data_IF_401862614526
#
_entry.id   IF_401862614526
#
_cell.length_a   1.000
_cell.length_b   1.000
_cell.length_c   1.000
_cell.angle_alpha   90.00
_cell.angle_beta   90.00
_cell.angle_gamma   90.00
#
_symmetry.space_group_name_H-M   'P 1'
#
loop_
_entity.id
_entity.type
_entity.pdbx_description
1 polymer ?
#
# COMPACT_ATOMS: atom_id res chain seq x y z
N UNK A 1 -20.04 32.92 33.67
CA UNK A 1 -20.09 32.10 34.38
C UNK A 1 -20.30 31.76 36.33
N UNK A 2 -21.09 30.80 36.39
CA UNK A 2 -21.49 30.78 38.00
C UNK A 2 -20.61 30.12 38.65
N UNK A 3 -20.09 29.87 39.91
CA UNK A 3 -19.59 29.05 40.59
C UNK A 3 -19.76 27.06 40.55
N UNK A 4 -20.88 26.66 39.70
CA UNK A 4 -21.12 25.60 39.47
C UNK A 4 -20.58 24.98 38.37
N UNK A 5 -21.14 25.92 36.98
CA UNK A 5 -20.58 25.79 36.43
C UNK A 5 -18.58 25.53 35.64
N UNK A 6 -18.22 26.64 36.36
CA UNK A 6 -16.68 26.20 36.66
C UNK A 6 -16.44 25.40 37.17
N UNK A 7 -16.74 24.91 38.66
CA UNK A 7 -16.59 23.44 39.16
C UNK A 7 -17.01 21.91 38.14
N UNK A 8 -17.91 21.97 37.34
CA UNK A 8 -18.01 21.44 36.40
C UNK A 8 -17.06 21.42 35.20
N UNK A 9 -16.59 22.44 34.96
CA UNK A 9 -15.70 22.32 34.19
C UNK A 9 -14.31 21.80 34.45
N UNK A 10 -13.67 22.05 35.24
CA UNK A 10 -12.66 22.13 36.36
C UNK A 10 -12.66 20.23 36.21
N UNK A 11 -13.92 19.76 36.68
CA UNK A 11 -13.49 18.42 37.19
C UNK A 11 -13.59 17.93 35.49
N UNK A 12 -14.50 17.87 34.38
CA UNK A 12 -14.34 17.70 33.21
C UNK A 12 -12.49 18.17 32.42
N UNK A 13 -12.06 19.14 32.80
CA UNK A 13 -10.55 18.90 32.47
C UNK A 13 -9.99 18.20 33.04
N UNK A 14 -9.79 17.74 34.59
CA UNK A 14 -8.98 16.91 35.48
C UNK A 14 -9.62 15.71 34.79
N UNK A 15 -10.97 14.85 34.50
CA UNK A 15 -11.35 13.85 34.26
C UNK A 15 -10.37 13.62 32.27
N UNK A 16 -10.30 14.62 32.20
CA UNK A 16 -9.32 14.31 30.85
C UNK A 16 -7.91 14.51 30.57
N UNK A 17 -7.48 15.45 31.28
CA UNK A 17 -6.46 15.23 31.90
C UNK A 17 -5.82 13.99 32.22
N UNK A 18 -6.25 13.37 33.05
CA UNK A 18 -6.11 11.98 33.90
C UNK A 18 -6.54 10.61 32.85
N UNK A 19 -7.55 10.79 31.83
CA UNK A 19 -7.54 9.89 30.67
C UNK A 19 -6.46 10.30 29.55
N UNK A 20 -6.06 11.40 29.44
CA UNK A 20 -5.04 11.49 28.53
C UNK A 20 -3.39 10.76 29.07
N UNK A 21 -3.15 10.83 30.16
CA UNK A 21 -2.38 10.57 31.10
C UNK A 21 -2.06 8.95 30.68
N UNK A 22 -3.41 8.26 31.00
CA UNK A 22 -3.52 6.44 31.27
C UNK A 22 -3.13 6.58 29.78
N UNK A 23 -3.76 6.76 28.70
CA UNK A 23 -4.07 6.24 27.44
C UNK A 23 -2.38 6.74 26.79
N UNK A 24 -1.68 7.86 26.89
CA UNK A 24 -0.15 7.54 26.58
C UNK A 24 0.48 6.62 27.28
N UNK A 25 0.62 6.52 29.20
CA UNK A 25 1.05 5.74 29.57
C UNK A 25 1.05 4.09 28.93
N UNK A 26 -0.47 3.91 28.58
CA UNK A 26 -0.88 2.73 28.05
C UNK A 26 -0.04 2.46 26.58
N UNK A 27 -0.07 3.48 25.83
CA UNK A 27 0.30 3.27 24.08
C UNK A 27 2.06 3.33 24.63
N UNK A 28 2.53 3.66 25.16
CA UNK A 28 4.43 3.40 25.73
C UNK A 28 4.59 2.21 26.08
N UNK A 29 3.53 1.75 26.75
CA UNK A 29 3.90 0.45 27.37
C UNK A 29 3.66 -0.41 26.21
N UNK A 30 2.32 -0.34 26.25
CA UNK A 30 2.24 -1.22 24.25
C UNK A 30 3.67 -1.09 23.72
N UNK A 31 3.78 0.19 23.20
CA UNK A 31 4.44 0.07 22.25
C UNK A 31 6.40 -0.20 22.54
N UNK A 32 6.26 -0.89 23.89
CA UNK A 32 7.84 -1.34 24.53
C UNK A 32 7.64 -2.59 23.94
N UNK A 33 6.57 -3.13 24.15
CA UNK A 33 6.39 -4.60 24.28
C UNK A 33 6.02 -5.63 22.63
N UNK A 34 5.31 -4.12 21.81
CA UNK A 34 4.80 -5.12 20.50
C UNK A 34 6.08 -5.04 19.53
N UNK A 35 6.05 -6.28 19.15
CA UNK A 35 6.64 -7.09 17.91
C UNK A 35 6.37 -6.70 17.08
N UNK A 36 6.72 -5.71 16.02
CA UNK A 36 6.35 -5.37 14.82
C UNK A 36 7.20 -5.93 13.83
N UNK A 37 7.91 -6.55 13.44
CA UNK A 37 8.43 -7.85 12.70
C UNK A 37 7.36 -8.92 12.57
N UNK A 38 6.74 -8.74 11.62
CA UNK A 38 5.79 -9.81 10.97
C UNK A 38 6.54 -10.46 9.62
N UNK A 39 6.80 -11.91 9.63
CA UNK A 39 7.49 -13.02 8.81
C UNK A 39 6.23 -12.83 7.02
N UNK A 40 6.99 -13.43 6.03
CA UNK A 40 6.17 -13.92 5.11
C UNK A 40 5.45 -15.04 5.45
N UNK A 41 5.64 -15.95 5.95
CA UNK A 41 4.35 -17.38 6.35
C UNK A 41 3.26 -16.43 7.18
N UNK A 42 3.73 -15.66 7.98
CA UNK A 42 2.06 -15.10 8.69
C UNK A 42 1.51 -14.14 7.73
N UNK A 43 2.26 -13.13 6.74
CA UNK A 43 1.46 -12.74 5.79
C UNK A 43 0.80 -13.56 4.91
N UNK A 44 1.12 -14.16 4.26
CA UNK A 44 0.87 -15.57 3.40
C UNK A 44 -0.47 -16.44 4.12
N UNK A 45 -0.08 -16.85 5.52
CA UNK A 45 -1.27 -17.64 6.19
C UNK A 45 -2.69 -16.65 6.23
N UNK A 46 -2.71 -15.48 6.87
CA UNK A 46 -3.32 -14.39 6.74
C UNK A 46 -4.14 -14.33 5.52
N UNK A 47 -3.37 -13.85 4.90
CA UNK A 47 -4.03 -13.47 3.39
C UNK A 47 -5.42 -14.81 3.08
N UNK A 48 -4.49 -16.23 2.64
CA UNK A 48 -5.11 -17.21 2.11
C UNK A 48 -6.70 -16.92 3.31
N UNK A 49 -6.36 -17.18 4.48
CA UNK A 49 -7.68 -17.25 5.52
C UNK A 49 -8.75 -16.23 5.55
N UNK A 50 -8.38 -15.13 4.99
CA UNK A 50 -9.06 -13.92 4.58
C UNK A 50 -9.04 -13.59 3.52
N UNK A 51 -9.17 -14.55 2.25
CA UNK A 51 -9.23 -13.81 0.67
C UNK A 51 -10.52 -12.96 0.67
N UNK A 52 -11.39 -13.51 1.28
CA UNK A 52 -12.60 -12.77 0.63
C UNK A 52 -12.76 -11.24 0.84
N UNK A 53 -11.99 -11.17 1.68
CA UNK A 53 -11.93 -9.49 2.55
C UNK A 53 -10.95 -8.78 1.38
N UNK A 54 -9.72 -9.58 1.06
CA UNK A 54 -9.08 -8.68 -0.24
C UNK A 54 -9.75 -8.52 -1.55
N UNK A 55 -10.48 -7.86 -1.72
CA UNK A 55 -10.89 -7.60 -3.31
C UNK A 55 -10.37 -6.56 -3.31
N UNK A 56 -10.04 -6.05 -4.62
CA UNK A 56 -9.10 -4.57 -5.55
C UNK A 56 -10.78 -3.62 -5.51
N UNK A 57 -10.82 -2.58 -5.33
CA UNK A 57 -11.72 -1.55 -5.16
C UNK A 57 -11.56 -0.52 -6.49
N UNK A 58 -10.56 -0.87 -7.33
CA UNK A 58 -10.03 -0.41 -8.17
C UNK A 58 -9.25 -1.55 -9.52
N UNK A 59 -9.23 -1.12 -10.74
CA UNK A 59 -8.04 -2.08 -11.30
C UNK A 59 -6.65 -1.82 -11.24
N UNK A 60 -6.23 -3.05 -11.39
CA UNK A 60 -4.85 -3.15 -11.04
C UNK A 60 -4.30 -3.22 -12.14
N UNK A 61 -2.88 -2.92 -12.46
CA UNK A 61 -2.11 -3.53 -13.21
C UNK A 61 -0.58 -3.59 -12.87
N UNK A 62 0.37 -4.82 -13.57
CA UNK A 62 1.39 -4.84 -13.38
C UNK A 62 2.24 -4.64 -15.03
N UNK A 63 3.37 -4.15 -15.21
CA UNK A 63 3.87 -3.68 -16.86
C UNK A 63 4.73 -2.54 -16.76
N UNK A 64 5.25 -2.38 -18.34
CA UNK A 64 6.49 -1.63 -18.08
C UNK A 64 5.79 -0.55 -19.30
N UNK A 65 6.50 0.63 -19.37
CA UNK A 65 6.80 1.54 -20.58
C UNK A 65 8.23 2.26 -20.75
N UNK A 66 8.24 2.59 -22.06
CA UNK A 66 8.98 3.61 -21.77
C UNK A 66 8.43 4.86 -23.23
N UNK A 67 8.42 5.61 -22.84
CA UNK A 67 8.55 7.31 -23.80
C UNK A 67 10.28 7.62 -24.60
N UNK A 68 10.30 7.57 -25.24
CA UNK A 68 11.40 8.20 -26.26
C UNK A 68 11.00 8.73 -27.60
N UNK A 69 12.09 10.09 -28.05
CA UNK A 69 11.87 10.15 -29.51
C UNK A 69 11.61 9.36 -30.51
N UNK A 70 10.51 9.66 -31.41
CA UNK A 70 10.47 9.19 -32.71
C UNK A 70 11.48 9.31 -33.24
N UNK A 71 12.46 10.37 -33.38
CA UNK A 71 13.66 9.94 -34.29
C UNK A 71 15.11 9.42 -33.62
N UNK A 72 14.79 8.38 -32.37
CA UNK A 72 15.35 7.82 -32.15
C UNK A 72 16.03 7.21 -32.31
N UNK A 73 17.61 6.49 -33.04
CA UNK A 73 18.22 5.95 -33.95
C UNK A 73 18.50 3.91 -33.37
N UNK A 74 17.79 3.65 -32.16
CA UNK A 74 17.49 2.76 -31.12
C UNK A 74 16.11 2.51 -31.42
N UNK A 75 15.01 2.71 -31.84
CA UNK A 75 13.57 2.80 -31.58
C UNK A 75 13.29 1.13 -31.79
N UNK A 76 13.74 0.58 -33.14
CA UNK A 76 13.71 -0.80 -33.61
C UNK A 76 13.66 -1.84 -32.34
N UNK A 77 15.18 -1.44 -31.59
CA UNK A 77 16.34 -2.51 -30.81
C UNK A 77 15.02 -2.38 -29.48
N UNK A 78 15.18 -0.91 -28.89
CA UNK A 78 14.21 -0.54 -28.20
C UNK A 78 12.96 -1.09 -27.99
N UNK A 79 11.97 -1.26 -29.07
CA UNK A 79 10.48 -2.05 -29.22
C UNK A 79 10.93 -3.48 -28.82
N UNK A 80 11.82 -4.02 -29.48
CA UNK A 80 12.28 -5.66 -29.38
C UNK A 80 12.69 -6.05 -28.04
N UNK A 81 13.55 -5.11 -27.28
CA UNK A 81 14.43 -5.52 -26.06
C UNK A 81 12.72 -5.25 -25.31
N UNK A 82 12.08 -4.48 -25.24
CA UNK A 82 11.31 -4.06 -24.39
C UNK A 82 9.84 -5.11 -24.47
N UNK A 83 9.72 -5.63 -25.48
CA UNK A 83 9.04 -6.55 -25.87
C UNK A 83 9.21 -8.34 -25.07
N UNK A 84 10.60 -8.38 -25.24
CA UNK A 84 11.32 -9.77 -24.56
C UNK A 84 11.47 -9.76 -23.41
N UNK A 85 12.63 -8.36 -22.84
CA UNK A 85 12.52 -8.17 -21.65
C UNK A 85 13.12 -9.00 -20.38
N UNK A 86 14.49 -10.25 -21.53
CA UNK A 86 15.20 -11.10 -20.80
C UNK A 86 16.44 -10.21 -20.36
N UNK A 87 17.32 -10.51 -19.57
CA UNK A 87 18.62 -9.71 -18.70
C UNK A 87 19.49 -9.00 -19.27
N UNK A 88 19.57 -9.63 -20.72
CA UNK A 88 20.29 -9.13 -21.74
C UNK A 88 19.74 -8.00 -22.50
N UNK A 89 18.61 -7.84 -22.66
CA UNK A 89 17.45 -6.45 -22.81
C UNK A 89 17.43 -5.57 -21.58
N UNK A 90 17.36 -5.69 -20.48
CA UNK A 90 17.15 -4.95 -19.77
C UNK A 90 18.54 -4.22 -19.39
N UNK A 91 19.51 -5.46 -19.52
CA UNK A 91 21.25 -4.27 -19.69
C UNK A 91 21.03 -3.28 -20.63
N UNK A 92 20.71 -3.43 -21.90
CA UNK A 92 20.86 -3.03 -23.01
C UNK A 92 19.84 -1.35 -22.77
N UNK A 93 18.45 -1.62 -22.08
CA UNK A 93 17.54 -0.76 -22.09
C UNK A 93 17.79 1.02 -20.95
N UNK A 94 18.59 -0.61 -19.76
CA UNK A 94 19.27 0.79 -18.44
C UNK A 94 20.37 1.42 -19.61
N UNK A 95 21.48 1.09 -20.11
CA UNK A 95 22.54 1.41 -20.52
C UNK A 95 21.77 2.65 -21.63
N UNK A 96 20.86 2.38 -22.10
CA UNK A 96 20.53 3.63 -23.46
C UNK A 96 19.17 4.62 -21.91
N UNK A 97 18.82 4.55 -21.19
CA UNK A 97 17.86 5.09 -19.83
C UNK A 97 18.31 6.60 -20.47
N UNK A 98 19.10 7.17 -20.47
CA UNK A 98 19.28 8.79 -20.28
C UNK A 98 18.51 9.26 -21.29
N UNK A 99 18.50 8.32 -22.46
CA UNK A 99 17.66 8.85 -24.25
C UNK A 99 16.17 8.34 -23.82
N UNK A 100 15.29 8.33 -22.97
CA UNK A 100 14.44 8.12 -22.31
C UNK A 100 13.28 9.30 -21.82
N UNK A 101 12.30 9.84 -22.21
CA UNK A 101 11.80 11.69 -21.58
C UNK A 101 11.24 10.92 -20.78
N UNK A 102 10.56 9.54 -20.74
CA UNK A 102 10.25 8.93 -19.32
C UNK A 102 9.88 7.44 -19.75
N UNK A 103 10.46 6.29 -18.56
CA UNK A 103 10.00 5.45 -18.58
C UNK A 103 9.77 4.69 -17.40
N UNK A 104 9.29 3.29 -17.02
CA UNK A 104 8.92 1.79 -15.84
C UNK A 104 9.52 1.23 -16.19
N UNK A 105 10.80 0.34 -16.14
CA UNK A 105 11.11 -1.24 -16.57
C UNK A 105 10.81 -2.00 -15.10
N UNK A 106 10.20 -1.50 -14.17
CA UNK A 106 9.61 -2.44 -12.93
C UNK A 106 8.40 -2.82 -12.97
N UNK A 107 8.09 -4.17 -13.66
CA UNK A 107 6.97 -5.07 -14.37
C UNK A 107 6.72 -5.58 -13.02
N UNK A 108 7.55 -5.93 -11.77
CA UNK A 108 6.73 -6.96 -10.84
C UNK A 108 6.02 -6.05 -9.52
N UNK A 109 6.05 -5.03 -9.74
CA UNK A 109 4.67 -4.03 -8.99
C UNK A 109 3.47 -3.70 -9.57
N UNK A 110 2.28 -4.24 -8.77
CA UNK A 110 1.42 -4.07 -8.78
C UNK A 110 1.22 -2.34 -8.44
N UNK A 111 0.40 -1.61 -9.39
CA UNK A 111 0.09 -0.04 -9.75
C UNK A 111 -1.39 -0.22 -9.80
N UNK A 112 -1.98 1.08 -9.17
CA UNK A 112 -2.98 1.08 -9.90
C UNK A 112 -3.57 1.62 -11.76
N UNK A 113 -4.50 1.21 -12.28
CA UNK A 113 -4.44 1.29 -13.74
C UNK A 113 -4.38 2.84 -14.27
N UNK A 114 -5.04 3.24 -13.48
CA UNK A 114 -4.94 4.88 -13.70
C UNK A 114 -4.09 5.42 -13.75
N UNK A 115 -3.57 5.41 -12.41
CA UNK A 115 -1.85 6.11 -12.21
C UNK A 115 -0.79 5.66 -13.44
N UNK A 116 -0.94 4.49 -13.97
CA UNK A 116 0.15 3.84 -14.57
C UNK A 116 -0.73 4.90 -15.92
N UNK A 117 -1.38 4.92 -16.24
CA UNK A 117 -1.95 5.41 -17.69
C UNK A 117 -2.16 6.97 -17.46
N UNK A 118 -1.64 7.55 -16.41
CA UNK A 118 -1.70 8.93 -16.06
C UNK A 118 -0.13 9.70 -16.89
N UNK A 119 0.59 8.56 -16.86
CA UNK A 119 1.94 8.97 -17.49
C UNK A 119 2.20 8.75 -18.72
N UNK A 120 0.58 8.37 -19.22
CA UNK A 120 0.58 8.34 -21.00
C UNK A 120 -0.19 9.62 -21.57
N UNK A 121 -0.28 10.37 -21.78
CA UNK A 121 -1.24 11.50 -22.20
C UNK A 121 -1.89 11.53 -23.33
N UNK A 122 -1.56 10.65 -24.34
CA UNK A 122 -2.35 9.90 -25.31
C UNK A 122 -3.41 8.74 -24.98
N UNK A 123 -3.65 9.18 -24.08
CA UNK A 123 -4.59 7.49 -23.65
C UNK A 123 -5.64 8.52 -22.49
N UNK A 124 -6.63 8.79 -22.85
CA UNK A 124 -7.37 9.07 -22.27
C UNK A 124 -8.05 8.52 -20.61
N UNK A 125 -9.01 8.88 -20.11
CA UNK A 125 -8.84 8.69 -18.92
C UNK A 125 -10.34 7.35 -19.10
N UNK A 126 -10.99 7.57 -20.32
CA UNK A 126 -12.38 6.97 -20.42
C UNK A 126 -11.52 6.04 -21.46
N UNK A 127 -10.41 5.70 -22.00
CA UNK A 127 -10.15 5.04 -23.14
C UNK A 127 -9.31 3.53 -22.47
N UNK A 128 -8.51 4.21 -21.57
CA UNK A 128 -7.50 3.27 -20.58
C UNK A 128 -8.07 2.04 -20.60
N UNK A 129 -9.63 1.68 -20.18
CA UNK A 129 -10.10 0.08 -19.81
C UNK A 129 -10.14 -0.80 -21.16
N UNK A 130 -9.79 0.12 -22.49
CA UNK A 130 -9.91 -1.24 -23.42
C UNK A 130 -8.40 -1.67 -23.80
N UNK A 131 -7.43 -1.00 -22.87
CA UNK A 131 -5.49 -1.28 -23.00
C UNK A 131 -5.74 -2.81 -21.64
N UNK A 132 -7.03 -2.56 -20.97
CA UNK A 132 -6.56 -3.79 -19.70
C UNK A 132 -6.58 -5.17 -19.92
N UNK A 133 -5.32 -5.96 -21.02
CA UNK A 133 -5.75 -6.84 -21.16
C UNK A 133 -3.89 -7.58 -20.92
N UNK A 134 -4.44 -9.00 -20.90
CA UNK A 134 -2.47 -9.90 -19.98
C UNK A 134 -2.09 -9.38 -20.95
N UNK A 135 -0.62 -9.59 -20.94
CA UNK A 135 0.24 -10.06 -22.18
C UNK A 135 0.33 -8.93 -23.22
N UNK A 136 0.23 -7.73 -23.17
CA UNK A 136 -0.45 -6.75 -24.14
C UNK A 136 0.56 -6.03 -24.28
N UNK A 137 1.32 -5.88 -25.59
CA UNK A 137 1.92 -4.76 -26.25
C UNK A 137 1.26 -3.57 -26.98
N UNK A 138 1.37 -2.61 -26.87
CA UNK A 138 0.70 -1.36 -27.91
C UNK A 138 1.46 -0.26 -27.71
N UNK A 139 1.40 0.48 -28.82
CA UNK A 139 2.33 1.49 -29.21
C UNK A 139 1.25 2.72 -29.69
N UNK A 140 1.71 3.79 -29.18
CA UNK A 140 1.46 5.41 -28.91
C UNK A 140 2.08 6.09 -29.61
N UNK A 141 2.33 6.91 -31.05
CA UNK A 141 2.57 7.71 -31.36
C UNK A 141 2.13 9.19 -31.71
N UNK A 142 2.79 10.36 -30.97
CA UNK A 142 2.53 11.81 -31.17
C UNK A 142 3.43 12.30 -32.46
N UNK A 143 3.60 13.45 -32.35
CA UNK A 143 3.99 14.12 -34.02
C UNK A 143 5.85 14.25 -33.37
N UNK A 144 6.30 13.71 -31.92
CA UNK A 144 7.23 13.85 -31.25
C UNK A 144 8.15 12.85 -30.63
N UNK A 145 7.21 11.71 -30.31
CA UNK A 145 7.63 10.95 -29.35
C UNK A 145 7.06 9.31 -29.13
N UNK A 146 7.50 8.46 -29.48
CA UNK A 146 6.84 6.81 -28.86
C UNK A 146 6.82 6.81 -27.98
N UNK A 147 5.41 6.15 -27.27
CA UNK A 147 5.29 5.03 -26.29
C UNK A 147 5.14 3.81 -26.41
N UNK A 148 5.95 3.08 -25.89
CA UNK A 148 6.02 1.87 -26.04
C UNK A 148 5.29 1.50 -24.33
N UNK A 149 4.39 0.16 -24.92
CA UNK A 149 3.98 -0.03 -23.17
C UNK A 149 3.69 -1.18 -23.50
N UNK A 150 4.37 -2.21 -22.45
CA UNK A 150 4.03 -3.74 -22.06
C UNK A 150 2.86 -4.07 -20.63
N UNK A 151 1.72 -5.00 -20.65
CA UNK A 151 1.30 -5.00 -19.94
C UNK A 151 1.05 -6.45 -19.55
N UNK A 152 1.50 -6.68 -18.37
CA UNK A 152 2.03 -8.29 -18.19
C UNK A 152 0.66 -8.71 -17.54
N UNK A 153 0.25 -7.92 -16.44
CA UNK A 153 -1.07 -8.73 -15.90
C UNK A 153 -1.80 -7.67 -15.43
N UNK A 154 -3.09 -7.88 -15.68
CA UNK A 154 -4.36 -7.23 -15.44
C UNK A 154 -5.40 -7.62 -13.91
N UNK A 155 -5.81 -6.97 -13.01
CA UNK A 155 -6.84 -7.61 -11.84
C UNK A 155 -7.65 -6.35 -12.27
N UNK A 156 -9.12 -6.75 -12.35
CA UNK A 156 -10.03 -5.89 -12.50
C UNK A 156 -10.81 -5.43 -11.26
N UNK A 157 -11.48 -4.77 -11.31
CA UNK A 157 -12.42 -4.32 -10.05
C UNK A 157 -12.75 -5.40 -9.46
N UNK A 158 -12.75 -5.33 -8.25
CA UNK A 158 -14.15 -6.75 -7.28
C UNK A 158 -13.38 -7.83 -7.67
N UNK A 159 -12.12 -8.32 -8.03
CA UNK A 159 -11.35 -9.38 -8.49
C UNK A 159 -10.13 -9.40 -6.94
N UNK A 160 -10.02 -10.80 -6.84
CA UNK A 160 -8.60 -10.84 -5.50
C UNK A 160 -7.66 -9.86 -5.72
N UNK A 161 -7.30 -9.15 -4.96
CA UNK A 161 -6.23 -8.33 -4.97
C UNK A 161 -4.49 -9.06 -4.93
N UNK A 162 -3.75 -9.26 -5.59
CA UNK A 162 -2.55 -9.82 -5.73
C UNK A 162 -2.13 -9.73 -4.24
N UNK A 163 -1.31 -10.75 -3.53
CA UNK A 163 -1.16 -10.55 -2.16
C UNK A 163 0.34 -9.53 -2.00
N UNK A 164 1.04 -9.51 -3.35
CA UNK A 164 2.06 -8.35 -3.38
C UNK A 164 1.52 -6.83 -3.11
N UNK A 165 0.19 -6.94 -4.06
CA UNK A 165 -0.46 -5.63 -3.80
C UNK A 165 -0.80 -5.38 -2.14
N UNK A 166 -1.37 -6.10 -1.76
CA UNK A 166 -2.30 -5.97 -0.62
C UNK A 166 -1.26 -6.55 0.84
N UNK A 167 0.70 -6.82 0.90
CA UNK A 167 1.11 -6.72 1.69
C UNK A 167 1.70 -5.77 2.90
N UNK A 168 1.57 -4.46 2.19
CA UNK A 168 1.42 -3.62 3.29
C UNK A 168 0.73 -3.43 3.94
N UNK A 169 -0.57 -3.66 3.73
CA UNK A 169 -1.72 -3.71 4.14
C UNK A 169 -1.98 -4.88 5.33
N UNK A 170 -1.91 -5.81 4.97
CA UNK A 170 -1.88 -7.39 5.54
C UNK A 170 -0.40 -7.36 7.04
N UNK A 171 0.32 -6.36 6.28
CA UNK A 171 1.59 -6.25 7.61
C UNK A 171 0.88 -5.26 9.05
N UNK A 172 0.13 -3.97 8.60
CA UNK A 172 -0.84 -2.90 9.31
C UNK A 172 -1.57 -4.05 10.04
N UNK A 173 -2.44 -4.65 9.51
CA UNK A 173 -3.83 -5.19 10.22
C UNK A 173 -3.31 -6.27 11.61
N UNK A 174 -1.70 -7.71 10.75
CA UNK A 174 -1.14 -8.05 11.76
C UNK A 174 -0.81 -7.72 12.92
N UNK A 175 0.29 -6.24 13.09
CA UNK A 175 0.59 -5.55 13.47
C UNK A 175 -0.37 -4.60 14.80
N UNK A 176 -1.49 -4.42 14.10
CA UNK A 176 -2.63 -3.86 15.03
C UNK A 176 -3.15 -5.27 15.65
N UNK A 177 -3.14 -5.98 15.37
CA UNK A 177 -4.28 -7.47 16.07
C UNK A 177 -3.38 -7.46 17.33
N UNK A 178 -1.81 -7.48 16.79
CA UNK A 178 -0.63 -7.82 17.94
C UNK A 178 -1.13 -6.82 19.35
N UNK A 179 -0.95 -5.72 18.81
CA UNK A 179 -1.39 -4.45 19.46
C UNK A 179 -2.36 -4.60 20.29
N UNK A 180 -3.44 -4.99 19.62
CA UNK A 180 -4.67 -5.13 20.30
C UNK A 180 -4.91 -5.68 21.05
N UNK A 181 -3.93 -6.90 20.78
CA UNK A 181 -3.66 -8.21 21.60
C UNK A 181 -3.22 -7.73 23.35
N UNK A 182 -2.14 -7.03 22.89
CA UNK A 182 -1.54 -6.77 24.17
C UNK A 182 -2.18 -5.53 24.61
N UNK A 183 -3.07 -4.90 24.31
CA UNK A 183 -4.11 -4.09 25.35
C UNK A 183 -4.72 -4.34 26.07
N UNK A 184 -5.48 -5.67 25.33
CA UNK A 184 -6.56 -6.49 26.02
C UNK A 184 -5.69 -6.87 27.78
N UNK A 185 -4.53 -7.23 26.95
CA UNK A 185 -3.70 -8.11 27.96
C UNK A 185 -3.17 -7.41 29.32
N UNK A 186 -3.03 -6.55 28.98
CA UNK A 186 -2.48 -5.46 29.85
C UNK A 186 -3.51 -4.78 31.27
N UNK A 187 -4.75 -4.46 30.07
CA UNK A 187 -6.07 -4.10 31.02
C UNK A 187 -6.51 -5.05 31.91
N UNK A 188 -6.38 -6.48 31.71
CA UNK A 188 -6.47 -7.27 32.76
C UNK A 188 -5.57 -7.73 33.56
N UNK A 189 -3.97 -7.19 33.25
CA UNK A 189 -3.43 -7.53 34.45
C UNK A 189 -3.32 -6.21 35.40
N UNK A 190 -3.81 -4.81 34.99
CA UNK A 190 -4.13 -4.21 35.99
C UNK A 190 -4.78 -4.08 36.35
N UNK A 191 -6.36 -4.60 36.15
CA UNK A 191 -7.49 -5.13 36.60
C UNK A 191 -7.55 -6.27 37.68
N UNK A 192 -6.27 -7.24 37.98
CA UNK A 192 -6.15 -8.49 38.40
C UNK A 192 -4.99 -7.56 39.41
N UNK A 193 -4.12 -6.96 39.44
CA UNK A 193 -3.00 -6.14 39.83
C UNK A 193 -3.97 -5.16 41.18
N UNK A 194 -5.02 -4.75 40.27
CA UNK A 194 -5.60 -3.43 41.69
C UNK A 194 -6.59 -4.56 42.67
N UNK A 195 -7.17 -5.63 42.14
CA UNK A 195 -7.35 -6.37 42.97
C UNK A 195 -6.79 -7.30 44.05
N UNK A 196 -6.33 -7.47 43.79
CA UNK A 196 -4.48 -8.48 44.28
C UNK A 196 -4.35 -7.26 45.92
N UNK A 197 -4.46 -5.73 45.22
CA UNK A 197 -3.94 -4.60 46.17
C UNK A 197 -5.17 -4.09 46.91
N UNK A 198 -6.39 -4.61 46.76
CA UNK A 198 -7.49 -3.89 47.39
C UNK A 198 -7.95 -2.50 47.13
N UNK A 199 -7.54 -2.20 45.47
CA UNK A 199 -7.48 -0.50 45.36
C UNK A 199 -8.37 -0.20 44.91
N UNK A 200 -9.44 -1.32 44.49
CA UNK A 200 -10.88 -0.79 44.00
C UNK A 200 -11.90 -1.04 44.82
N UNK A 201 -12.79 -0.21 44.88
CA UNK A 201 -14.01 0.17 45.57
C UNK A 201 -15.29 -0.21 44.46
N UNK A 202 -15.95 -1.25 44.51
CA UNK A 202 -17.22 -1.56 43.41
C UNK A 202 -18.30 -0.65 44.32
N UNK A 203 -18.38 0.59 43.64
CA UNK A 203 -19.72 1.11 43.73
C UNK A 203 -21.18 0.69 42.96
#
# INVERSE_FOLDING_TARGET
MNATEKKRLDKLVRTYRNDLYVKTYKDMAIQSQLDSVVDQVEIQDYFEQNKANFRTNKDLLRGRYVRVSNENNNLRTIRRSLRRFNNTDKVFLDSIALQFTTYSMNDSIWVQSYQFFNRLPLISEKRYKNFLKNNTFFELQDSLEVYLVVIEEVVLRNELAPMEYVKPTLKQILINKRKLELMRQFDREIIEEGFRQKSYELY
#
